data_IF_576887827202
#
_entry.id   IF_576887827202
#
_cell.length_a   1.000
_cell.length_b   1.000
_cell.length_c   1.000
_cell.angle_alpha   90.00
_cell.angle_beta   90.00
_cell.angle_gamma   90.00
#
_symmetry.space_group_name_H-M   'P 1'
#
loop_
_entity.id
_entity.type
_entity.pdbx_description
1 polymer ?
#
# COMPACT_ATOMS: atom_id res chain seq x y z
N UNK A 1 -35.62 -26.67 38.78
CA UNK A 1 -35.71 -25.52 37.07
C UNK A 1 -34.53 -24.80 37.43
N UNK A 2 -33.32 -24.90 36.51
CA UNK A 2 -32.58 -23.22 36.24
C UNK A 2 -30.67 -24.04 35.72
N UNK A 3 -30.81 -24.99 34.98
CA UNK A 3 -29.65 -25.06 33.98
C UNK A 3 -29.42 -24.85 32.67
N UNK A 4 -30.66 -24.31 32.28
CA UNK A 4 -30.81 -24.53 31.28
C UNK A 4 -29.88 -22.59 30.15
N UNK A 5 -30.10 -21.74 31.49
CA UNK A 5 -30.09 -20.13 31.10
C UNK A 5 -28.19 -20.14 30.80
N UNK A 6 -27.43 -21.19 31.14
CA UNK A 6 -25.70 -20.80 30.86
C UNK A 6 -24.93 -21.31 29.53
N UNK A 7 -26.19 -22.21 28.91
CA UNK A 7 -25.15 -22.59 27.55
C UNK A 7 -25.98 -21.72 26.57
N UNK A 8 -26.83 -20.87 26.85
CA UNK A 8 -26.66 -19.88 25.71
C UNK A 8 -25.92 -19.04 25.51
N UNK A 9 -24.95 -18.49 26.27
CA UNK A 9 -24.26 -17.30 25.93
C UNK A 9 -22.86 -17.82 25.53
N UNK A 10 -22.87 -18.77 25.35
CA UNK A 10 -21.32 -19.42 24.83
C UNK A 10 -21.01 -19.77 23.48
N UNK A 11 -22.34 -19.22 22.46
CA UNK A 11 -22.01 -19.63 21.00
C UNK A 11 -21.82 -18.12 20.66
N UNK A 12 -21.69 -17.12 20.98
CA UNK A 12 -21.12 -15.91 20.47
C UNK A 12 -19.72 -15.18 20.36
N UNK A 13 -18.63 -16.23 20.34
CA UNK A 13 -17.83 -15.82 21.09
C UNK A 13 -16.60 -16.56 19.78
N UNK A 14 -17.34 -17.07 18.17
CA UNK A 14 -16.86 -17.71 17.36
C UNK A 14 -16.72 -17.00 16.05
N UNK A 15 -16.48 -15.65 15.83
CA UNK A 15 -16.36 -15.19 14.76
C UNK A 15 -15.61 -13.87 14.49
N UNK A 16 -14.09 -14.60 15.07
CA UNK A 16 -13.25 -13.49 14.90
C UNK A 16 -12.18 -14.60 13.90
N UNK A 17 -12.45 -14.67 12.58
CA UNK A 17 -11.51 -15.37 11.60
C UNK A 17 -10.66 -14.00 11.22
N UNK A 18 -9.55 -14.58 11.03
CA UNK A 18 -7.92 -13.83 10.44
C UNK A 18 -8.30 -13.26 9.10
N UNK A 19 -8.09 -12.51 8.48
CA UNK A 19 -7.97 -12.10 6.86
C UNK A 19 -7.73 -13.49 5.89
N UNK A 20 -6.81 -14.09 6.16
CA UNK A 20 -6.49 -15.36 5.31
C UNK A 20 -8.18 -16.29 5.13
N UNK A 21 -8.33 -16.72 6.43
CA UNK A 21 -9.58 -17.64 6.72
C UNK A 21 -10.76 -17.28 5.66
N UNK A 22 -11.18 -15.70 6.26
CA UNK A 22 -12.16 -15.15 5.31
C UNK A 22 -12.49 -14.70 4.28
N UNK A 23 -10.95 -14.77 3.50
CA UNK A 23 -10.38 -14.70 1.87
C UNK A 23 -10.48 -15.94 1.27
N UNK A 24 -10.55 -17.31 2.35
CA UNK A 24 -10.27 -18.82 1.56
C UNK A 24 -8.75 -18.55 1.49
N UNK A 25 -7.99 -17.78 1.81
CA UNK A 25 -6.55 -18.45 1.63
C UNK A 25 -5.88 -20.12 2.03
N UNK A 26 -5.36 -20.69 1.21
CA UNK A 26 -4.26 -22.01 1.69
C UNK A 26 -3.18 -21.45 2.13
N UNK A 27 -2.70 -22.07 3.25
CA UNK A 27 -1.17 -21.77 3.85
C UNK A 27 -0.55 -23.28 3.26
N UNK A 28 0.76 -22.16 2.74
CA UNK A 28 1.61 -22.96 1.85
C UNK A 28 3.13 -23.26 2.91
N UNK A 29 3.64 -23.97 2.54
CA UNK A 29 5.15 -23.61 3.11
C UNK A 29 5.76 -22.01 2.71
N UNK A 30 6.73 -21.68 2.99
CA UNK A 30 7.52 -19.98 3.17
C UNK A 30 8.01 -20.69 2.59
N UNK A 31 8.49 -20.00 1.01
CA UNK A 31 9.39 -20.05 0.21
C UNK A 31 9.48 -18.43 -0.32
N UNK A 32 10.74 -18.07 -1.35
CA UNK A 32 11.69 -17.04 -1.56
C UNK A 32 11.77 -15.93 -0.67
N UNK A 33 11.19 -14.61 -1.09
CA UNK A 33 11.44 -13.28 -0.81
C UNK A 33 10.31 -12.78 -0.72
N UNK A 34 9.70 -11.45 -0.32
CA UNK A 34 8.89 -10.83 -0.59
C UNK A 34 9.86 -9.13 -1.85
N UNK A 35 9.71 -9.47 -2.79
CA UNK A 35 10.37 -7.99 -3.49
C UNK A 35 9.48 -7.34 -4.25
N UNK A 36 9.38 -5.94 -3.82
CA UNK A 36 9.02 -5.21 -4.64
C UNK A 36 10.21 -4.33 -5.57
N UNK A 37 9.69 -4.95 -7.13
CA UNK A 37 10.65 -4.22 -7.95
C UNK A 37 10.41 -2.72 -8.70
N UNK A 38 9.03 -1.99 -7.94
CA UNK A 38 8.61 -0.76 -8.85
C UNK A 38 9.38 0.16 -7.92
N UNK A 39 10.28 1.30 -8.21
CA UNK A 39 10.81 2.33 -7.88
C UNK A 39 12.28 1.77 -7.19
N UNK A 40 13.07 0.71 -7.60
CA UNK A 40 14.02 0.32 -7.48
C UNK A 40 15.16 0.92 -8.12
N UNK A 41 15.21 1.04 -9.31
CA UNK A 41 16.02 1.52 -9.96
C UNK A 41 16.47 3.22 -9.50
N UNK A 42 17.79 3.21 -9.30
CA UNK A 42 18.23 4.64 -8.80
C UNK A 42 18.45 5.47 -9.58
N UNK A 43 19.13 4.52 -10.89
CA UNK A 43 19.20 5.23 -12.41
C UNK A 43 18.12 6.08 -13.26
N UNK A 44 16.87 6.38 -12.76
CA UNK A 44 15.12 6.44 -13.19
C UNK A 44 15.00 7.25 -12.13
N UNK A 45 14.11 8.01 -13.17
CA UNK A 45 13.08 9.25 -12.26
C UNK A 45 11.61 8.58 -12.98
N UNK A 46 11.37 7.84 -11.92
CA UNK A 46 9.28 7.36 -12.18
C UNK A 46 8.65 8.66 -12.04
N UNK A 47 7.86 8.57 -13.48
CA UNK A 47 7.30 10.30 -13.59
C UNK A 47 6.00 9.52 -13.46
N UNK A 48 5.02 10.02 -12.71
CA UNK A 48 3.49 9.60 -13.65
C UNK A 48 2.53 10.78 -13.36
N UNK A 49 1.51 10.71 -13.97
CA UNK A 49 0.37 12.05 -14.00
C UNK A 49 -0.25 11.42 -12.78
N UNK A 50 -0.60 11.88 -12.15
CA UNK A 50 -1.63 11.53 -10.69
C UNK A 50 -2.73 12.29 -10.74
N UNK A 51 -3.95 11.58 -10.68
CA UNK A 51 -4.64 11.95 -9.38
C UNK A 51 -5.24 11.54 -8.58
N UNK A 52 -5.41 12.71 -7.01
CA UNK A 52 -5.23 12.67 -5.90
C UNK A 52 -6.64 12.81 -5.40
N UNK A 53 -7.82 12.26 -5.04
CA UNK A 53 -9.40 12.52 -4.52
C UNK A 53 -9.00 12.12 -3.27
N UNK A 54 -9.22 13.55 -2.30
CA UNK A 54 -9.30 13.50 -0.53
C UNK A 54 -10.39 14.31 -0.54
N UNK A 55 -10.78 13.31 0.18
CA UNK A 55 -12.81 14.03 0.56
C UNK A 55 -13.44 14.54 0.14
N UNK A 56 -13.08 15.99 -0.39
CA UNK A 56 -14.26 16.77 -1.52
C UNK A 56 -13.11 17.16 -2.26
N UNK A 57 -11.91 17.35 -2.73
CA UNK A 57 -10.35 17.81 -3.28
C UNK A 57 -10.20 16.97 -3.95
N UNK A 58 -9.62 17.50 -5.10
CA UNK A 58 -9.22 16.84 -6.32
C UNK A 58 -7.68 17.46 -6.74
N UNK A 59 -6.92 17.21 -6.75
CA UNK A 59 -5.54 17.35 -7.26
C UNK A 59 -4.78 16.69 -8.01
N UNK A 60 -4.29 17.61 -9.41
CA UNK A 60 -3.86 16.31 -10.89
C UNK A 60 -2.56 17.06 -10.67
N UNK A 61 -1.57 16.48 -11.38
CA UNK A 61 -0.76 17.11 -11.67
C UNK A 61 0.60 15.89 -11.83
N UNK A 62 1.89 16.18 -12.24
CA UNK A 62 2.92 15.04 -11.67
C UNK A 62 3.69 15.02 -10.29
N UNK A 63 3.29 13.04 -10.15
CA UNK A 63 3.74 12.50 -9.23
C UNK A 63 5.26 11.76 -9.38
N UNK A 64 6.38 12.91 -9.28
CA UNK A 64 7.33 11.98 -9.32
C UNK A 64 8.46 11.09 -8.26
N UNK A 65 8.50 9.80 -8.56
CA UNK A 65 9.32 9.31 -7.40
C UNK A 65 10.93 8.90 -7.60
N UNK A 66 12.05 9.20 -7.30
CA UNK A 66 12.96 9.10 -7.03
C UNK A 66 13.43 8.21 -6.34
N UNK A 67 14.41 7.19 -6.62
CA UNK A 67 15.61 6.20 -5.31
C UNK A 67 16.78 7.12 -5.39
N UNK A 68 17.33 7.81 -4.46
CA UNK A 68 18.01 8.68 -4.12
C UNK A 68 18.86 7.51 -3.71
N UNK A 69 19.48 6.34 -2.65
CA UNK A 69 20.32 5.23 -2.16
C UNK A 69 19.64 4.39 -2.09
N UNK A 70 20.17 3.43 -1.29
CA UNK A 70 19.74 2.03 -0.85
C UNK A 70 18.63 2.94 0.63
N UNK A 71 17.26 2.22 0.09
CA UNK A 71 16.35 2.77 0.92
C UNK A 71 16.16 3.97 1.07
N UNK A 72 16.40 5.01 0.50
CA UNK A 72 15.92 6.16 0.61
C UNK A 72 15.16 6.62 -0.71
N UNK A 73 14.72 7.17 -0.96
CA UNK A 73 14.01 7.50 -1.87
C UNK A 73 13.12 9.34 -1.54
N UNK A 74 13.15 10.05 -2.75
CA UNK A 74 11.97 11.41 -2.91
C UNK A 74 10.90 10.93 -3.47
N UNK A 75 9.69 11.88 -3.08
CA UNK A 75 8.38 11.85 -3.80
C UNK A 75 7.86 12.93 -3.79
N UNK A 76 7.62 13.88 -4.73
CA UNK A 76 7.47 14.64 -5.32
C UNK A 76 6.41 14.91 -5.50
N UNK A 77 5.03 15.48 -5.28
CA UNK A 77 4.08 15.92 -6.09
C UNK A 77 3.46 17.51 -6.71
N UNK A 78 3.57 17.53 -8.03
CA UNK A 78 3.49 18.86 -8.44
C UNK A 78 2.19 19.24 -9.19
N UNK A 79 1.94 20.73 -9.41
CA UNK A 79 0.61 20.57 -10.66
C UNK A 79 1.30 20.03 -11.81
N UNK A 80 0.75 20.50 -12.97
CA UNK A 80 1.45 20.47 -14.33
C UNK A 80 2.35 21.37 -14.50
N UNK A 81 2.01 22.87 -14.08
CA UNK A 81 2.64 24.15 -13.91
C UNK A 81 4.06 24.07 -13.49
N UNK A 82 4.37 22.95 -12.67
CA UNK A 82 5.54 22.83 -11.94
C UNK A 82 5.47 23.31 -10.51
N UNK A 83 4.04 23.59 -9.78
CA UNK A 83 3.90 24.44 -8.47
C UNK A 83 3.94 22.95 -7.63
N UNK A 84 4.87 23.17 -6.45
CA UNK A 84 4.87 22.10 -5.61
C UNK A 84 2.89 21.87 -4.87
N UNK A 85 2.88 20.76 -4.22
CA UNK A 85 2.07 19.82 -4.04
C UNK A 85 1.94 19.69 -2.17
N UNK A 86 3.19 18.43 -2.33
CA UNK A 86 4.23 18.00 -1.67
C UNK A 86 5.31 17.49 -2.17
N UNK A 87 6.45 17.49 -0.81
CA UNK A 87 7.76 17.12 -0.81
C UNK A 87 8.22 16.32 0.05
N UNK A 88 8.35 15.13 0.03
CA UNK A 88 8.80 14.13 1.45
C UNK A 88 9.99 13.44 0.90
N UNK A 89 10.71 13.09 1.70
CA UNK A 89 11.73 12.15 1.65
C UNK A 89 11.72 11.10 3.08
N UNK A 90 12.28 9.84 2.33
CA UNK A 90 11.95 8.70 3.64
C UNK A 90 13.40 8.40 3.11
N UNK A 91 13.70 7.50 4.27
CA UNK A 91 15.58 7.48 4.79
C UNK A 91 15.29 6.43 5.30
N UNK A 92 14.95 4.66 4.99
CA UNK A 92 14.92 3.89 5.85
C UNK A 92 13.55 3.98 6.69
N UNK A 93 13.41 4.19 8.34
CA UNK A 93 12.51 5.01 8.96
C UNK A 93 11.95 6.02 8.82
N UNK A 94 12.85 6.93 9.08
CA UNK A 94 12.59 8.15 8.75
C UNK A 94 12.29 8.93 7.94
N UNK A 95 11.41 9.88 8.32
CA UNK A 95 10.08 10.56 7.01
C UNK A 95 10.31 12.03 7.40
N UNK A 96 10.40 12.88 6.49
CA UNK A 96 10.71 13.92 6.32
C UNK A 96 9.46 14.98 5.50
N UNK A 97 8.78 15.84 5.89
CA UNK A 97 8.23 16.83 4.97
C UNK A 97 8.78 17.67 4.65
N UNK A 98 9.47 17.93 3.34
CA UNK A 98 10.10 18.98 2.85
C UNK A 98 9.56 20.21 2.40
N UNK A 99 8.52 19.49 1.85
CA UNK A 99 7.29 20.76 1.52
C UNK A 99 6.55 20.16 1.57
N UNK A 100 4.50 21.11 2.12
CA UNK A 100 3.48 20.62 1.62
C UNK A 100 2.27 21.57 1.96
N UNK A 101 1.53 22.07 0.80
CA UNK A 101 0.33 22.87 0.40
C UNK A 101 -0.47 22.66 1.90
N UNK A 102 -1.14 24.47 2.51
CA UNK A 102 -1.36 24.42 3.18
C UNK A 102 -2.72 23.30 3.39
N UNK A 103 -3.50 23.26 2.31
CA UNK A 103 -5.14 22.39 2.18
C UNK A 103 -4.72 20.97 2.12
N UNK A 104 -3.60 20.13 2.13
CA UNK A 104 -3.08 19.35 2.03
C UNK A 104 -2.10 19.14 3.99
N UNK A 105 -1.60 19.74 4.65
CA UNK A 105 -1.09 19.85 5.43
C UNK A 105 -1.96 19.87 6.83
N UNK A 106 -2.57 18.49 6.69
CA UNK A 106 -3.37 17.49 7.86
C UNK A 106 -2.81 16.68 8.25
N UNK A 107 -2.43 16.49 9.71
CA UNK A 107 -1.22 15.35 10.44
C UNK A 107 -2.04 13.90 10.36
N UNK A 108 -3.62 13.76 10.04
CA UNK A 108 -4.14 12.82 9.63
C UNK A 108 -3.61 12.33 7.87
N UNK A 109 -3.55 13.38 7.21
CA UNK A 109 -3.62 13.04 5.54
C UNK A 109 -2.24 12.51 5.66
N UNK A 110 -1.52 13.28 6.21
CA UNK A 110 0.51 13.35 6.11
C UNK A 110 1.01 11.90 6.42
N UNK A 111 0.17 11.55 7.78
CA UNK A 111 0.69 10.36 8.18
C UNK A 111 0.18 8.80 7.32
N UNK A 112 -1.03 9.23 6.93
CA UNK A 112 -1.93 7.92 6.04
C UNK A 112 -0.78 8.12 4.56
N UNK A 113 -0.55 9.55 4.02
CA UNK A 113 0.52 9.45 2.81
C UNK A 113 2.17 8.89 2.79
N UNK A 114 2.58 8.96 4.36
CA UNK A 114 3.74 8.35 4.79
C UNK A 114 3.61 6.81 4.56
N UNK A 115 2.50 6.32 5.19
CA UNK A 115 2.67 4.87 5.35
C UNK A 115 2.33 4.34 4.09
N UNK A 116 1.29 4.77 3.19
CA UNK A 116 1.20 4.71 2.29
C UNK A 116 1.91 4.59 1.01
N UNK A 117 2.87 5.66 0.76
CA UNK A 117 4.18 5.75 0.08
C UNK A 117 5.55 4.67 0.75
N UNK A 118 5.65 4.52 1.84
CA UNK A 118 6.59 3.51 2.57
C UNK A 118 6.29 2.41 1.56
N UNK A 119 4.78 1.77 1.85
CA UNK A 119 4.55 0.19 1.41
C UNK A 119 4.47 0.74 -0.38
N UNK A 120 4.98 1.42 -0.93
CA UNK A 120 4.74 2.06 -2.47
C UNK A 120 6.11 1.28 -2.80
N UNK A 121 7.03 1.97 -1.82
CA UNK A 121 9.00 2.08 -1.94
C UNK A 121 9.63 1.34 -1.63
N UNK A 122 8.85 0.66 -0.58
CA UNK A 122 9.39 -0.68 0.10
C UNK A 122 9.95 -1.80 -0.55
N UNK A 123 11.49 -2.06 -1.13
CA UNK A 123 11.71 -3.04 -1.84
C UNK A 123 11.97 -4.34 -1.46
N UNK A 124 12.38 -4.57 -0.07
CA UNK A 124 12.30 -6.05 0.53
C UNK A 124 11.81 -6.16 1.85
N UNK A 125 11.08 -7.32 1.91
CA UNK A 125 10.62 -7.26 3.63
C UNK A 125 10.48 -8.67 3.93
N UNK A 126 10.69 -8.60 4.77
CA UNK A 126 10.46 -10.10 5.58
C UNK A 126 9.34 -10.90 5.33
N UNK A 127 9.36 -12.32 4.63
CA UNK A 127 8.48 -12.93 4.71
C UNK A 127 8.17 -13.85 6.01
N UNK A 128 6.48 -13.77 6.14
CA UNK A 128 5.80 -14.29 7.71
C UNK A 128 5.28 -15.51 7.10
N UNK A 129 4.45 -15.23 6.42
CA UNK A 129 3.96 -16.45 6.01
C UNK A 129 3.77 -16.75 4.11
N UNK A 130 3.04 -17.78 4.10
CA UNK A 130 2.92 -17.74 2.36
C UNK A 130 1.38 -18.54 2.14
N UNK A 131 0.20 -18.31 1.07
CA UNK A 131 -1.22 -18.90 1.13
C UNK A 131 -0.25 -18.88 -0.62
N UNK A 132 -1.93 -19.60 -0.98
CA UNK A 132 -2.47 -19.99 -2.20
C UNK A 132 -3.85 -19.21 -2.41
N UNK A 133 -4.03 -18.55 -3.38
CA UNK A 133 -5.73 -17.49 -3.25
C UNK A 133 -5.71 -18.33 -5.14
N UNK A 134 -6.53 -19.04 -5.61
CA UNK A 134 -6.80 -19.46 -6.64
C UNK A 134 -5.39 -20.25 -7.24
N UNK A 135 -4.77 -19.39 -8.54
CA UNK A 135 -3.82 -18.96 -9.08
C UNK A 135 -2.66 -18.75 -8.83
N UNK A 136 -2.93 -17.10 -7.38
CA UNK A 136 -2.36 -16.40 -7.02
C UNK A 136 -1.03 -17.01 -5.98
N UNK A 137 0.02 -16.08 -5.87
CA UNK A 137 1.07 -16.81 -4.83
C UNK A 137 0.28 -15.39 -3.55
N UNK A 138 -0.06 -15.41 -2.63
CA UNK A 138 0.18 -14.48 -1.37
C UNK A 138 1.38 -14.56 -0.28
N UNK A 139 2.09 -13.37 -0.22
CA UNK A 139 2.90 -13.62 0.47
C UNK A 139 2.13 -12.25 2.08
N UNK A 140 2.59 -12.95 3.50
CA UNK A 140 2.37 -12.03 4.34
C UNK A 140 3.85 -11.47 4.96
N UNK A 141 3.26 -9.58 4.96
CA UNK A 141 4.37 -9.17 5.50
C UNK A 141 3.86 -8.35 6.35
N UNK A 142 5.45 -7.91 7.71
CA UNK A 142 4.95 -6.69 8.51
C UNK A 142 5.82 -5.64 7.87
N UNK A 143 5.39 -4.60 7.81
CA UNK A 143 5.68 -3.38 7.51
C UNK A 143 5.09 -2.24 8.62
N UNK A 144 6.02 -1.75 9.71
CA UNK A 144 5.53 -0.32 10.92
C UNK A 144 4.62 -1.22 11.48
N UNK A 145 4.63 -2.34 11.81
CA UNK A 145 3.98 -2.66 12.49
C UNK A 145 2.62 -3.17 12.03
N UNK A 146 2.29 -2.88 10.75
CA UNK A 146 0.93 -3.34 10.14
C UNK A 146 1.17 -4.45 9.06
N UNK A 147 0.21 -5.05 8.85
CA UNK A 147 0.19 -6.27 8.11
C UNK A 147 -0.07 -5.64 6.53
N UNK A 148 0.95 -6.51 5.72
CA UNK A 148 0.07 -6.22 4.14
C UNK A 148 0.01 -7.90 3.85
N UNK A 149 -0.63 -7.71 2.57
CA UNK A 149 -0.29 -9.34 1.90
C UNK A 149 -0.20 -8.57 0.11
N UNK A 150 0.53 -9.59 -0.26
CA UNK A 150 1.35 -9.48 -1.48
C UNK A 150 0.78 -10.23 -2.38
N UNK A 151 -0.22 -9.96 -3.02
CA UNK A 151 -0.41 -10.67 -4.87
C UNK A 151 0.55 -10.75 -6.04
N UNK A 152 1.40 -12.07 -5.80
CA UNK A 152 2.11 -11.89 -7.42
C UNK A 152 1.23 -13.00 -8.33
N UNK A 153 1.16 -12.73 -9.04
CA UNK A 153 0.19 -12.81 -10.06
C UNK A 153 1.10 -12.02 -12.02
N UNK A 154 1.48 -12.81 -12.76
CA UNK A 154 2.48 -12.50 -14.23
C UNK A 154 1.95 -10.97 -14.66
N UNK A 155 0.26 -10.98 -14.21
CA UNK A 155 0.06 -9.51 -14.98
C UNK A 155 -0.22 -8.33 -14.13
N UNK A 156 -0.62 -8.82 -12.90
CA UNK A 156 -0.76 -7.53 -12.00
C UNK A 156 -0.16 -7.75 -10.63
N UNK A 157 0.16 -6.85 -9.77
CA UNK A 157 1.04 -6.68 -8.49
C UNK A 157 -0.09 -6.23 -7.40
N UNK A 158 -0.68 -6.88 -6.30
CA UNK A 158 -0.99 -6.34 -5.93
C UNK A 158 -0.72 -6.35 -4.60
N UNK A 159 -0.69 -5.22 -3.60
CA UNK A 159 -0.81 -4.86 -2.04
C UNK A 159 -1.90 -4.74 -1.42
N UNK A 160 -2.59 -5.74 -0.02
CA UNK A 160 -3.36 -5.23 0.43
C UNK A 160 -2.74 -4.85 2.03
N UNK A 161 -3.18 -3.64 2.76
CA UNK A 161 -2.72 -3.56 4.31
C UNK A 161 -4.51 -3.77 4.78
N UNK A 162 -3.54 -4.46 5.64
CA UNK A 162 -5.09 -5.37 6.51
C UNK A 162 -4.84 -4.85 7.93
N UNK A 163 -5.66 -4.48 8.51
CA UNK A 163 -5.83 -4.21 10.00
C UNK A 163 -7.20 -4.77 10.57
N UNK A 164 -7.37 -5.51 11.86
CA UNK A 164 -8.12 -6.07 12.47
C UNK A 164 -9.23 -7.06 11.29
N UNK A 165 -8.91 -7.72 10.72
CA UNK A 165 -9.20 -8.62 9.95
C UNK A 165 -9.84 -8.02 8.29
N UNK A 166 -9.72 -6.77 8.34
CA UNK A 166 -10.35 -6.02 7.30
C UNK A 166 -9.79 -5.10 6.42
N UNK A 167 -9.19 -5.06 4.94
CA UNK A 167 -8.71 -4.50 4.39
C UNK A 167 -9.03 -3.22 4.70
N UNK A 168 -7.80 -2.30 4.62
CA UNK A 168 -8.00 -1.08 4.73
C UNK A 168 -7.37 0.31 3.79
N UNK A 169 -6.45 -0.45 2.73
CA UNK A 169 -5.92 0.21 1.57
C UNK A 169 -5.73 -1.16 0.42
N UNK A 170 -5.90 -0.99 -0.72
CA UNK A 170 -5.34 -1.87 -1.73
C UNK A 170 -4.48 -1.17 -2.84
N UNK A 171 -3.44 -1.41 -2.91
CA UNK A 171 -2.26 -1.02 -4.08
C UNK A 171 -2.67 -1.80 -4.88
N UNK A 172 -3.20 -1.34 -6.48
CA UNK A 172 -2.99 -2.27 -7.27
C UNK A 172 -2.35 -1.93 -8.70
N UNK A 173 -1.30 -2.33 -9.26
CA UNK A 173 -0.39 -1.93 -10.09
C UNK A 173 -0.45 -3.16 -11.43
N UNK A 174 -0.94 -2.56 -12.47
CA UNK A 174 -1.69 -2.85 -14.12
C UNK A 174 -0.32 -2.63 -15.04
N UNK A 175 -0.60 -3.36 -16.32
CA UNK A 175 0.18 -3.01 -17.48
C UNK A 175 1.89 -2.74 -17.16
N UNK A 176 2.26 -4.14 -16.15
CA UNK A 176 3.83 -3.63 -15.59
C UNK A 176 4.83 -4.01 -17.31
N UNK A 177 5.59 -3.32 -17.35
CA UNK A 177 6.41 -3.57 -18.53
C UNK A 177 7.80 -2.95 -17.48
N UNK A 178 8.89 -3.71 -17.90
CA UNK A 178 9.99 -3.47 -17.36
C UNK A 178 10.28 -2.77 -15.80
N UNK A 179 9.39 -3.90 -15.21
CA UNK A 179 9.28 -3.23 -13.47
C UNK A 179 8.71 -1.43 -13.44
N UNK A 180 8.19 -1.49 -14.32
CA UNK A 180 7.06 0.18 -14.22
C UNK A 180 5.91 -0.75 -14.88
N UNK A 181 4.62 -0.14 -13.97
CA UNK A 181 3.73 -0.27 -13.63
C UNK A 181 2.98 1.17 -14.78
N UNK A 182 2.18 0.58 -15.76
CA UNK A 182 2.06 1.94 -16.25
C UNK A 182 0.35 2.51 -16.09
N UNK A 183 -0.03 1.87 -14.80
CA UNK A 183 -1.34 2.30 -13.75
C UNK A 183 -0.90 1.88 -12.57
N UNK A 184 -0.99 2.72 -11.56
CA UNK A 184 -0.97 2.16 -10.13
C UNK A 184 -2.21 3.28 -9.35
N UNK A 185 -3.26 2.03 -8.82
CA UNK A 185 -4.52 2.30 -8.03
C UNK A 185 -4.23 2.34 -6.36
N UNK A 186 -4.26 3.58 -5.86
CA UNK A 186 -4.58 3.16 -4.40
C UNK A 186 -5.38 3.39 -3.88
N UNK A 187 -6.19 3.03 -3.20
CA UNK A 187 -7.90 3.00 -2.55
C UNK A 187 -8.04 2.24 -1.46
N UNK A 188 -8.60 3.28 -0.37
CA UNK A 188 -8.93 3.24 1.15
C UNK A 188 -10.14 2.89 0.73
N UNK A 189 -10.26 1.87 1.98
CA UNK A 189 -12.02 1.37 2.15
C UNK A 189 -12.55 1.94 3.18
N UNK A 190 -11.30 2.45 3.98
CA UNK A 190 -12.26 3.36 5.31
C UNK A 190 -12.39 4.96 5.27
N UNK A 191 -11.56 5.31 4.24
CA UNK A 191 -11.28 7.03 4.00
C UNK A 191 -11.80 7.47 2.56
N UNK A 192 -12.25 8.65 2.25
CA UNK A 192 -12.59 9.16 1.03
C UNK A 192 -11.29 9.41 0.70
N UNK A 193 -9.85 8.34 0.03
CA UNK A 193 -8.73 8.88 -0.41
C UNK A 193 -8.49 7.62 -1.66
N UNK A 194 -8.80 8.05 -2.65
CA UNK A 194 -7.94 7.60 -3.63
C UNK A 194 -6.82 8.33 -4.67
N UNK A 195 -5.88 7.28 -4.89
CA UNK A 195 -4.61 7.72 -5.78
C UNK A 195 -4.26 7.22 -7.30
N UNK A 196 -4.80 7.78 -8.20
CA UNK A 196 -4.55 6.92 -9.49
C UNK A 196 -3.22 7.83 -10.32
N UNK A 197 -2.13 7.18 -10.59
CA UNK A 197 -0.89 7.30 -11.29
C UNK A 197 -1.10 6.59 -12.39
N UNK A 198 -0.51 7.31 -13.53
CA UNK A 198 -0.49 6.61 -14.43
C UNK A 198 0.94 7.18 -15.18
N UNK A 199 1.94 6.33 -15.93
CA UNK A 199 3.19 6.38 -16.01
C UNK A 199 3.43 7.11 -17.80
N UNK A 200 4.38 8.10 -17.24
CA UNK A 200 4.51 9.18 -18.80
C UNK A 200 5.97 8.62 -19.44
N UNK A 201 6.56 7.40 -18.71
CA UNK A 201 7.87 7.14 -18.98
C UNK A 201 7.45 5.79 -20.28
#
# INVERSE_FOLDING_TARGET
MKPFLLISFCIFILSCGSYPKKNNFQSMENFGAISNPYFANSNQDYVYKAHIEVYNHNFGGLFIVKKIAEQQHRIVFTTEMGNKLFDFSFNNEDFKVNYILDDLNKKILINILRKDFKALITEKLELKETYKLNSETVKKASLNNKTYYYFENPKTYKIIRVNNGKEKVRFLFTEINNNIAQQIDIVHSNIKLKITLKSIN
#
